data_IF_941434488921
#
_entry.id   IF_941434488921
#
_cell.length_a   1.000
_cell.length_b   1.000
_cell.length_c   1.000
_cell.angle_alpha   90.00
_cell.angle_beta   90.00
_cell.angle_gamma   90.00
#
_symmetry.space_group_name_H-M   'P 1'
#
loop_
_entity.id
_entity.type
_entity.pdbx_description
1 polymer ?
#
# COMPACT_ATOMS: atom_id res chain seq x y z
N UNK A 1 -3.29 1.84 20.94
CA UNK A 1 -3.60 1.05 19.54
C UNK A 1 -4.50 -0.13 20.06
N UNK A 2 -5.10 -0.67 19.43
CA UNK A 2 -5.67 -1.92 19.88
C UNK A 2 -5.13 -2.81 18.65
N UNK A 3 -4.49 -3.81 18.72
CA UNK A 3 -3.76 -5.07 18.51
C UNK A 3 -4.12 -6.09 17.68
N UNK A 4 -4.90 -6.26 18.66
CA UNK A 4 -6.04 -7.50 17.91
C UNK A 4 -6.79 -6.88 16.87
N UNK A 5 -7.79 -5.68 16.59
CA UNK A 5 -8.50 -4.76 15.77
C UNK A 5 -7.47 -4.32 14.20
N UNK A 6 -6.10 -4.46 14.56
CA UNK A 6 -5.05 -3.88 13.63
C UNK A 6 -4.93 -5.86 13.02
N UNK A 7 -4.62 -6.64 13.96
CA UNK A 7 -4.49 -8.16 13.35
C UNK A 7 -5.56 -8.18 12.51
N UNK A 8 -7.00 -7.83 13.05
CA UNK A 8 -8.15 -8.56 12.34
C UNK A 8 -8.28 -8.04 10.36
N UNK A 9 -7.73 -6.75 10.44
CA UNK A 9 -7.55 -5.62 9.32
C UNK A 9 -6.95 -6.44 8.33
N UNK A 10 -5.43 -6.45 8.99
CA UNK A 10 -4.63 -7.23 8.16
C UNK A 10 -4.34 -8.73 7.78
N UNK A 11 -5.33 -9.10 8.81
CA UNK A 11 -5.88 -10.35 8.34
C UNK A 11 -6.47 -10.95 6.76
N UNK A 12 -7.76 -10.12 7.44
CA UNK A 12 -8.54 -9.89 6.20
C UNK A 12 -8.05 -9.23 4.96
N UNK A 13 -6.86 -8.36 5.26
CA UNK A 13 -6.26 -7.19 3.94
C UNK A 13 -5.54 -8.56 2.98
N UNK A 14 -4.47 -9.29 3.71
CA UNK A 14 -4.01 -10.46 3.47
C UNK A 14 -4.93 -11.72 3.00
N UNK A 15 -5.59 -11.72 3.22
CA UNK A 15 -6.69 -13.26 3.21
C UNK A 15 -7.08 -12.52 1.38
N UNK A 16 -7.67 -11.64 1.66
CA UNK A 16 -8.23 -10.60 -0.14
C UNK A 16 -7.11 -10.59 -1.14
N UNK A 17 -5.63 -10.52 -0.68
CA UNK A 17 -4.75 -10.65 -1.87
C UNK A 17 -4.54 -11.78 -2.21
N UNK A 18 -4.11 -12.84 -1.13
CA UNK A 18 -3.52 -14.01 -1.42
C UNK A 18 -4.36 -15.40 -1.32
N UNK A 19 -5.97 -14.91 -0.78
CA UNK A 19 -6.74 -16.32 -0.73
C UNK A 19 -6.56 -16.88 0.79
N UNK A 20 -5.55 -16.47 1.55
CA UNK A 20 -5.32 -17.46 2.84
C UNK A 20 -4.91 -16.38 3.93
N UNK A 21 -5.14 -16.83 5.12
CA UNK A 21 -5.17 -16.03 5.86
C UNK A 21 -3.72 -16.19 6.88
N UNK A 22 -3.37 -14.98 7.64
CA UNK A 22 -1.98 -14.86 8.60
C UNK A 22 -2.21 -15.86 8.92
N UNK A 23 -0.58 -16.44 9.29
CA UNK A 23 -0.53 -18.08 9.97
C UNK A 23 0.15 -17.50 11.52
N UNK A 24 0.24 -18.13 12.10
CA UNK A 24 0.62 -17.47 13.49
C UNK A 24 1.89 -17.38 14.22
N UNK A 25 3.05 -17.31 13.04
CA UNK A 25 4.10 -16.50 13.33
C UNK A 25 3.68 -15.66 12.50
N UNK A 26 3.12 -15.35 11.33
CA UNK A 26 3.05 -13.97 10.79
C UNK A 26 2.25 -13.11 11.67
N UNK A 27 1.29 -13.97 12.52
CA UNK A 27 0.56 -13.06 13.33
C UNK A 27 1.20 -12.62 15.10
N UNK A 28 2.40 -13.42 15.16
CA UNK A 28 3.17 -12.89 16.65
C UNK A 28 4.65 -11.99 16.12
N UNK A 29 4.89 -12.32 14.87
CA UNK A 29 5.37 -11.18 13.88
C UNK A 29 4.91 -9.77 13.98
N UNK A 30 3.95 -9.87 13.58
CA UNK A 30 2.78 -8.44 13.52
C UNK A 30 3.13 -8.00 15.07
N UNK A 31 2.69 -8.74 16.11
CA UNK A 31 2.32 -8.44 17.45
C UNK A 31 3.73 -8.21 18.01
N UNK A 32 4.73 -8.88 17.90
CA UNK A 32 5.44 -8.60 18.10
C UNK A 32 6.63 -7.36 17.90
N UNK A 33 6.44 -6.64 16.65
CA UNK A 33 6.65 -5.42 16.03
C UNK A 33 6.08 -4.35 16.89
N UNK A 34 4.49 -4.37 16.47
CA UNK A 34 3.76 -3.49 17.31
C UNK A 34 4.24 -3.56 18.99
N UNK A 35 4.90 -4.50 19.51
CA UNK A 35 5.15 -4.13 21.20
C UNK A 35 6.79 -4.27 20.90
N UNK A 36 7.63 -4.03 20.14
CA UNK A 36 9.10 -4.12 20.05
C UNK A 36 9.83 -4.85 20.12
N UNK A 37 9.22 -6.12 20.22
CA UNK A 37 9.61 -7.65 20.66
C UNK A 37 10.87 -7.20 19.70
N UNK A 38 11.91 -8.63 19.61
CA UNK A 38 13.12 -8.73 18.90
C UNK A 38 13.14 -10.23 18.06
N UNK A 39 13.01 -10.00 17.29
CA UNK A 39 12.64 -11.63 16.22
C UNK A 39 13.55 -12.50 16.92
N UNK A 40 14.69 -12.63 17.55
CA UNK A 40 14.76 -13.54 18.79
C UNK A 40 13.98 -14.13 19.87
N UNK A 41 13.13 -13.32 20.09
CA UNK A 41 12.60 -13.90 20.74
C UNK A 41 10.89 -14.68 20.55
N UNK A 42 10.65 -13.59 19.33
CA UNK A 42 9.37 -14.48 18.44
C UNK A 42 9.86 -15.66 17.89
N UNK A 43 10.68 -15.75 17.64
CA UNK A 43 11.50 -17.29 17.07
C UNK A 43 11.56 -18.40 18.53
N UNK A 44 11.97 -17.90 19.05
CA UNK A 44 12.26 -18.76 20.67
C UNK A 44 10.61 -19.32 21.00
N UNK A 45 9.95 -18.53 20.74
CA UNK A 45 8.02 -18.67 21.18
C UNK A 45 8.25 -19.64 20.64
N UNK A 46 7.84 -20.04 19.18
CA UNK A 46 7.51 -20.57 18.30
C UNK A 46 8.90 -21.77 17.64
N UNK A 47 9.78 -21.87 18.39
CA UNK A 47 10.72 -22.80 18.20
C UNK A 47 10.47 -22.86 16.59
N UNK A 48 11.33 -21.85 16.14
CA UNK A 48 12.19 -21.56 15.32
C UNK A 48 13.17 -20.52 15.21
N UNK A 49 14.01 -20.96 14.27
CA UNK A 49 15.77 -20.40 14.02
C UNK A 49 15.06 -18.50 13.80
N UNK A 50 16.01 -17.69 14.64
CA UNK A 50 16.29 -16.38 14.25
C UNK A 50 16.38 -15.86 13.10
N UNK A 51 16.65 -16.31 12.22
CA UNK A 51 16.82 -16.51 10.58
C UNK A 51 15.46 -16.52 9.95
N UNK A 52 14.78 -18.09 10.18
CA UNK A 52 13.36 -18.09 9.81
C UNK A 52 12.45 -16.94 9.78
N UNK A 53 12.10 -16.45 11.39
CA UNK A 53 11.43 -15.57 11.71
C UNK A 53 11.87 -13.99 10.96
N UNK A 54 13.17 -13.60 10.62
CA UNK A 54 13.47 -12.76 9.54
C UNK A 54 13.00 -12.57 8.26
N UNK A 55 13.03 -13.98 7.80
CA UNK A 55 12.44 -14.22 6.10
C UNK A 55 10.88 -14.10 6.16
N UNK A 56 10.59 -15.09 6.79
CA UNK A 56 9.00 -14.45 6.72
C UNK A 56 8.95 -13.49 7.27
N UNK A 57 9.18 -12.54 8.36
CA UNK A 57 9.29 -11.32 8.55
C UNK A 57 9.28 -9.96 7.38
N UNK A 58 10.18 -10.74 6.47
CA UNK A 58 10.35 -9.94 5.09
C UNK A 58 9.54 -10.19 4.11
N UNK A 59 9.16 -11.48 3.60
CA UNK A 59 8.05 -11.69 2.90
C UNK A 59 6.56 -11.07 3.32
N UNK A 60 6.41 -10.78 4.84
CA UNK A 60 5.27 -10.17 5.13
C UNK A 60 5.34 -8.95 4.80
N UNK A 61 6.78 -8.28 5.24
CA UNK A 61 6.02 -6.94 4.90
C UNK A 61 6.25 -6.54 3.29
N UNK A 62 6.88 -7.55 2.39
CA UNK A 62 6.61 -7.27 0.97
C UNK A 62 5.04 -7.61 0.35
N UNK A 63 4.82 -8.45 1.07
CA UNK A 63 3.36 -8.45 1.43
C UNK A 63 1.96 -7.30 1.50
N UNK A 64 2.55 -7.03 2.64
CA UNK A 64 1.39 -5.94 3.18
C UNK A 64 2.04 -4.40 2.56
N UNK A 65 3.03 -4.97 1.95
CA UNK A 65 3.32 -3.47 0.86
C UNK A 65 2.69 -3.44 0.00
N UNK A 66 2.67 -4.29 -0.76
CA UNK A 66 1.90 -4.77 -2.01
C UNK A 66 0.49 -4.36 -1.79
N UNK A 67 -0.25 -4.80 -0.94
CA UNK A 67 -1.93 -4.94 -0.32
C UNK A 67 -1.60 -3.02 0.09
N UNK A 68 -0.90 -2.98 0.93
CA UNK A 68 -1.25 -1.03 1.36
C UNK A 68 -0.76 -0.18 0.37
N UNK A 69 0.21 -0.31 -0.46
CA UNK A 69 0.81 0.36 -1.24
C UNK A 69 1.92 1.69 -0.99
N UNK A 70 2.25 1.03 -0.07
CA UNK A 70 3.23 1.56 0.73
C UNK A 70 4.60 0.68 1.45
N UNK A 71 5.63 1.80 1.03
CA UNK A 71 6.93 0.40 1.46
C UNK A 71 7.08 0.27 2.80
N UNK A 72 6.74 -0.92 3.34
CA UNK A 72 6.86 -1.28 5.13
C UNK A 72 8.19 -1.77 4.84
N UNK A 73 8.58 -1.72 6.17
CA UNK A 73 9.25 -2.48 6.84
C UNK A 73 9.44 -2.74 8.40
N UNK A 74 9.72 -3.47 9.26
CA UNK A 74 9.98 -3.31 10.64
C UNK A 74 9.86 -1.98 11.51
N UNK A 75 10.85 -0.74 10.84
CA UNK A 75 10.83 0.44 11.63
C UNK A 75 9.43 1.71 11.74
N UNK A 76 9.08 1.05 10.05
CA UNK A 76 7.97 2.57 9.76
C UNK A 76 6.84 1.76 9.82
N UNK A 77 6.61 -0.15 10.29
CA UNK A 77 4.90 -0.92 9.86
C UNK A 77 4.28 -0.11 11.62
N UNK A 78 5.29 0.45 12.84
CA UNK A 78 4.18 0.81 13.61
C UNK A 78 3.64 2.03 13.22
N UNK A 79 4.20 2.73 12.73
CA UNK A 79 3.79 4.18 12.35
C UNK A 79 2.36 4.28 11.51
N UNK A 80 2.54 3.40 10.45
CA UNK A 80 1.37 3.05 9.50
C UNK A 80 0.03 2.53 10.35
N UNK A 81 0.55 1.43 11.13
CA UNK A 81 -0.76 1.16 11.35
C UNK A 81 -1.12 1.81 12.76
N UNK A 82 -0.49 2.55 13.25
CA UNK A 82 -0.76 3.62 13.85
C UNK A 82 -1.75 4.89 13.41
N UNK A 83 -1.15 5.27 12.25
CA UNK A 83 -2.14 6.10 11.04
C UNK A 83 -3.33 5.29 10.95
N UNK A 84 -3.60 3.98 10.60
CA UNK A 84 -4.44 3.29 10.04
C UNK A 84 -5.59 3.29 11.39
N UNK A 85 -4.87 3.11 12.86
CA UNK A 85 -5.96 3.14 13.78
C UNK A 85 -6.30 3.86 14.34
N UNK A 86 -5.70 5.26 14.73
CA UNK A 86 -6.11 6.42 14.94
C UNK A 86 -6.99 7.24 14.94
N UNK A 87 -7.65 7.03 13.81
CA UNK A 87 -9.37 7.77 13.85
C UNK A 87 -10.44 7.20 13.46
N UNK A 88 -10.95 6.46 14.48
CA UNK A 88 -12.38 5.79 14.20
C UNK A 88 -13.15 6.99 14.60
N UNK A 89 -13.12 8.37 14.49
CA UNK A 89 -13.95 9.47 15.06
C UNK A 89 -13.48 10.65 14.11
N UNK A 90 -12.51 11.02 13.20
CA UNK A 90 -12.47 11.56 12.04
C UNK A 90 -12.75 11.43 10.46
N UNK A 91 -12.80 9.71 10.29
CA UNK A 91 -13.19 9.02 9.20
C UNK A 91 -14.80 9.21 9.21
N UNK A 92 -15.64 9.16 9.87
CA UNK A 92 -16.98 8.94 9.85
C UNK A 92 -17.28 9.82 9.09
N UNK A 93 -17.01 10.38 7.65
CA UNK A 93 -17.55 11.16 6.84
C UNK A 93 -16.63 10.48 5.90
N UNK A 94 -17.06 10.13 4.22
CA UNK A 94 -15.95 10.07 3.42
C UNK A 94 -14.81 9.07 3.43
N UNK A 95 -14.89 7.57 3.24
CA UNK A 95 -14.32 7.47 1.94
C UNK A 95 -15.10 5.70 2.17
N UNK A 96 -15.99 5.49 1.62
CA UNK A 96 -15.81 4.41 0.19
C UNK A 96 -15.59 4.42 -1.10
N UNK A 97 -14.86 3.39 -1.24
CA UNK A 97 -14.00 3.52 -2.29
C UNK A 97 -13.26 4.83 -3.12
N UNK A 98 -12.46 5.19 -3.07
CA UNK A 98 -10.76 5.53 -3.38
C UNK A 98 -9.50 5.06 -2.95
N UNK A 99 -8.53 4.49 -3.45
CA UNK A 99 -7.30 3.74 -3.32
C UNK A 99 -6.92 5.23 -4.93
N UNK A 100 -6.59 6.74 -4.20
CA UNK A 100 -5.78 7.64 -4.83
C UNK A 100 -4.08 7.24 -4.62
N UNK A 101 -3.21 6.81 -5.52
CA UNK A 101 -2.14 6.91 -5.22
C UNK A 101 -2.04 7.77 -6.60
N UNK A 102 -1.21 8.67 -6.12
CA UNK A 102 -0.51 9.90 -6.97
C UNK A 102 -0.63 11.18 -6.46
N UNK A 103 0.25 11.46 -5.43
CA UNK A 103 0.55 12.77 -5.30
C UNK A 103 1.69 13.14 -4.06
N UNK A 104 2.90 13.73 -4.17
CA UNK A 104 4.23 13.61 -3.73
C UNK A 104 3.70 14.17 -2.99
N UNK A 105 4.33 13.53 -1.28
CA UNK A 105 4.06 14.47 0.03
C UNK A 105 5.36 15.45 0.44
N UNK A 106 4.90 16.55 0.07
CA UNK A 106 5.80 16.96 0.70
C UNK A 106 5.47 17.29 2.21
N UNK A 107 6.81 17.39 3.09
CA UNK A 107 6.79 16.88 4.28
C UNK A 107 7.04 18.33 5.09
N UNK A 108 6.45 18.18 6.02
CA UNK A 108 6.10 18.38 7.73
C UNK A 108 6.28 20.20 7.45
N UNK A 109 5.31 20.63 8.45
CA UNK A 109 5.62 22.06 9.14
C UNK A 109 5.61 21.46 10.91
N UNK A 110 6.98 21.79 10.95
CA UNK A 110 7.30 21.81 12.74
C UNK A 110 6.64 22.89 13.20
N UNK A 111 6.82 22.79 14.57
CA UNK A 111 6.91 24.29 15.39
C UNK A 111 8.28 23.93 16.59
N UNK A 112 9.32 24.71 16.35
CA UNK A 112 10.74 24.56 17.09
C UNK A 112 10.21 24.67 18.71
N UNK A 113 10.93 24.06 19.12
CA UNK A 113 12.20 24.87 20.08
C UNK A 113 12.79 23.76 21.04
N UNK A 114 14.53 23.82 20.42
CA UNK A 114 15.54 23.35 21.71
C UNK A 114 15.61 21.99 22.25
N UNK A 115 16.50 21.59 22.57
CA UNK A 115 18.52 22.14 22.90
C UNK A 115 19.11 20.79 22.30
N UNK A 116 20.02 21.41 22.03
CA UNK A 116 21.85 20.87 22.21
C UNK A 116 21.97 19.23 22.74
N UNK A 117 23.02 18.83 22.00
CA UNK A 117 24.31 18.68 21.09
C UNK A 117 25.06 17.39 21.14
N UNK A 118 25.52 17.15 20.08
CA UNK A 118 26.86 16.93 19.69
C UNK A 118 27.50 16.00 18.96
N UNK A 119 28.52 16.79 17.90
CA UNK A 119 29.39 16.18 17.11
C UNK A 119 28.92 15.83 15.05
N UNK A 120 29.58 16.21 14.43
CA UNK A 120 29.74 15.98 13.03
C UNK A 120 31.01 14.68 13.05
N UNK A 121 30.99 14.28 11.43
CA UNK A 121 31.30 13.43 11.03
C UNK A 121 31.25 13.41 9.12
N UNK A 122 31.46 14.53 8.50
CA UNK A 122 31.42 14.89 7.05
C UNK A 122 31.66 13.69 6.20
N UNK A 123 30.97 13.26 5.13
CA UNK A 123 31.57 12.95 3.75
C UNK A 123 30.56 13.74 2.72
N UNK A 124 30.89 14.76 2.04
CA UNK A 124 30.53 15.19 0.85
C UNK A 124 31.46 14.48 -0.02
N UNK A 125 30.78 14.55 -1.46
CA UNK A 125 31.00 14.50 -2.59
C UNK A 125 30.19 14.49 -3.59
N UNK A 126 29.66 15.85 -3.77
CA UNK A 126 29.53 16.32 -5.68
C UNK A 126 28.86 14.66 -6.92
N UNK A 127 27.88 16.11 -7.08
CA UNK A 127 28.15 15.25 -9.20
C UNK A 127 26.30 15.52 -9.78
N UNK A 128 26.12 16.92 -9.54
CA UNK A 128 25.97 17.49 -11.12
C UNK A 128 24.64 17.22 -11.77
N UNK A 129 23.72 18.36 -11.83
CA UNK A 129 22.83 18.94 -13.15
C UNK A 129 22.80 18.52 -13.93
N UNK A 130 21.56 18.14 -14.75
CA UNK A 130 20.83 19.14 -15.61
C UNK A 130 19.61 18.29 -16.65
N UNK A 131 18.94 19.32 -17.23
CA UNK A 131 18.48 18.79 -18.58
C UNK A 131 16.91 17.84 -18.42
N UNK A 132 15.98 18.54 -18.47
CA UNK A 132 14.43 18.45 -18.94
C UNK A 132 14.61 18.07 -20.10
N UNK A 133 14.26 16.74 -20.46
CA UNK A 133 13.33 16.55 -21.86
C UNK A 133 12.52 15.53 -22.16
N UNK A 134 11.61 16.56 -22.11
CA UNK A 134 10.13 15.57 -22.98
C UNK A 134 10.07 15.04 -23.72
N UNK A 135 9.51 13.96 -23.82
CA UNK A 135 9.14 13.03 -24.88
C UNK A 135 9.32 11.42 -24.89
N UNK A 136 7.52 11.27 -25.17
CA UNK A 136 7.39 9.24 -25.71
C UNK A 136 7.19 8.90 -25.02
N UNK A 137 5.64 7.88 -24.63
CA UNK A 137 5.09 7.03 -24.50
C UNK A 137 3.89 6.53 -24.97
N UNK A 138 3.73 7.58 -26.12
CA UNK A 138 2.77 6.88 -27.19
C UNK A 138 2.54 5.48 -27.78
N UNK A 139 2.75 4.33 -27.16
CA UNK A 139 2.79 3.54 -27.72
C UNK A 139 1.89 1.84 -26.13
N UNK A 140 1.87 2.41 -25.10
CA UNK A 140 1.70 1.73 -23.76
C UNK A 140 -0.05 1.99 -23.75
N UNK A 141 -0.36 3.37 -23.64
CA UNK A 141 -1.37 3.50 -23.68
C UNK A 141 -2.89 2.72 -24.26
N UNK A 142 -2.35 2.85 -25.67
CA UNK A 142 -3.21 2.43 -26.63
C UNK A 142 -3.88 0.70 -26.33
N UNK A 143 -2.93 0.09 -26.28
CA UNK A 143 -3.47 -1.36 -26.06
C UNK A 143 -4.02 -1.75 -24.77
N UNK A 144 -4.35 -1.30 -23.71
CA UNK A 144 -4.57 -0.93 -22.47
C UNK A 144 -6.01 -0.48 -22.63
N UNK A 145 -6.29 0.54 -23.51
CA UNK A 145 -7.37 1.15 -23.77
C UNK A 145 -8.17 0.33 -25.06
N UNK A 146 -8.04 -0.18 -25.72
CA UNK A 146 -8.35 -1.00 -26.81
C UNK A 146 -8.44 -2.66 -26.24
N UNK A 147 -7.68 -3.31 -25.43
CA UNK A 147 -8.42 -4.22 -24.31
C UNK A 147 -9.43 -3.95 -23.25
N UNK A 148 -10.24 -3.04 -23.01
CA UNK A 148 -10.64 -2.70 -22.28
C UNK A 148 -12.33 -2.30 -23.02
N UNK A 149 -11.66 -1.65 -24.59
CA UNK A 149 -13.27 -1.53 -25.31
C UNK A 149 -13.75 -2.96 -25.94
N UNK A 150 -12.92 -3.96 -25.76
CA UNK A 150 -13.03 -5.77 -26.49
C UNK A 150 -14.56 -6.08 -25.62
N UNK A 151 -13.79 -5.21 -24.29
CA UNK A 151 -14.52 -6.44 -22.63
C UNK A 151 -16.47 -5.74 -23.04
N UNK A 152 -16.80 -4.36 -23.65
CA UNK A 152 -18.02 -4.06 -23.51
C UNK A 152 -19.03 -4.17 -24.10
N UNK A 153 -19.12 -5.26 -25.32
CA UNK A 153 -19.75 -5.84 -25.51
C UNK A 153 -20.08 -6.73 -24.78
N UNK A 154 -19.35 -7.61 -23.97
CA UNK A 154 -19.67 -8.63 -23.29
C UNK A 154 -20.27 -9.05 -22.06
N UNK A 155 -19.86 -6.98 -21.67
CA UNK A 155 -20.58 -6.60 -19.85
C UNK A 155 -22.24 -6.17 -20.70
N UNK A 156 -22.31 -5.80 -21.66
CA UNK A 156 -24.28 -5.37 -22.21
C UNK A 156 -24.71 -6.92 -21.92
N UNK A 157 -24.29 -7.73 -22.68
CA UNK A 157 -24.55 -8.92 -22.95
C UNK A 157 -25.16 -9.83 -21.26
N UNK A 158 -24.58 -9.19 -20.34
CA UNK A 158 -24.96 -9.61 -19.21
C UNK A 158 -25.87 -8.73 -18.26
N UNK A 159 -26.19 -7.70 -18.88
CA UNK A 159 -26.98 -6.86 -18.41
C UNK A 159 -27.03 -5.11 -17.60
N UNK A 160 -25.11 -5.46 -18.27
CA UNK A 160 -24.95 -3.86 -17.53
C UNK A 160 -25.15 -3.02 -18.29
N UNK A 161 -25.87 -1.92 -17.50
CA UNK A 161 -25.95 -0.50 -18.20
C UNK A 161 -24.61 0.21 -18.61
N UNK A 162 -24.94 1.09 -19.88
CA UNK A 162 -23.39 1.87 -20.00
C UNK A 162 -22.62 2.61 -19.29
N UNK A 163 -23.54 3.47 -18.25
CA UNK A 163 -22.63 4.35 -16.84
C UNK A 163 -22.31 2.92 -15.98
N UNK A 164 -22.94 1.57 -16.28
CA UNK A 164 -22.26 0.77 -15.26
C UNK A 164 -21.02 0.60 -15.82
N UNK A 165 -20.82 0.27 -17.28
CA UNK A 165 -19.59 -0.45 -18.17
C UNK A 165 -18.46 0.92 -17.85
N UNK A 166 -19.17 2.38 -17.97
CA UNK A 166 -17.90 3.43 -17.68
C UNK A 166 -17.30 3.38 -16.62
N UNK A 167 -18.25 3.67 -15.67
CA UNK A 167 -17.69 3.55 -14.56
C UNK A 167 -16.75 2.20 -14.34
N UNK A 168 -17.03 1.01 -14.81
CA UNK A 168 -16.01 -0.61 -14.43
C UNK A 168 -14.64 -0.10 -14.72
N UNK A 169 -15.26 0.31 -16.44
CA UNK A 169 -13.94 0.26 -17.48
C UNK A 169 -12.92 1.10 -17.01
N UNK A 170 -13.37 2.65 -15.97
CA UNK A 170 -12.87 3.81 -16.45
C UNK A 170 -12.81 4.35 -17.71
N UNK A 171 -13.75 4.68 -18.35
CA UNK A 171 -13.84 4.99 -19.65
C UNK A 171 -14.94 6.36 -20.13
N UNK A 172 -14.61 7.36 -20.62
CA UNK A 172 -15.71 7.89 -20.78
C UNK A 172 -16.98 7.70 -21.36
N UNK A 173 -18.32 8.00 -20.91
CA UNK A 173 -19.52 7.67 -20.86
C UNK A 173 -19.47 7.55 -22.86
N UNK A 174 -19.08 8.53 -23.79
CA UNK A 174 -19.12 8.56 -24.59
C UNK A 174 -18.27 7.62 -25.47
N UNK A 175 -17.22 7.14 -25.25
CA UNK A 175 -16.66 5.80 -25.72
C UNK A 175 -17.34 4.34 -25.45
N UNK A 176 -17.88 4.36 -24.58
CA UNK A 176 -18.81 3.20 -24.50
C UNK A 176 -20.39 3.21 -24.84
N UNK A 177 -20.77 4.56 -25.43
CA UNK A 177 -21.68 4.28 -26.31
C UNK A 177 -21.57 4.02 -27.66
N UNK A 178 -20.62 4.56 -28.08
CA UNK A 178 -20.33 4.33 -29.93
C UNK A 178 -19.91 2.98 -29.86
N UNK A 179 -19.99 2.45 -28.33
CA UNK A 179 -19.59 0.72 -28.49
C UNK A 179 -20.84 -0.60 -28.11
N UNK A 180 -22.03 0.61 -28.23
CA UNK A 180 -23.59 -0.21 -27.36
C UNK A 180 -24.70 0.17 -28.51
N UNK A 181 -23.90 0.03 -30.16
CA UNK A 181 -24.49 -0.05 -30.93
C UNK A 181 -24.80 -1.73 -31.57
#
# INVERSE_FOLDING_TARGET
MDTTEVLKYLDELVFAQTGKHLDSLQRAIIKGVISDRKYADIAKEYQCTRGHAKDEAYALWQLLSEALGEDLNKSNFRACVERLGIDKSKYKSQIIGHYVIGGSINNCSNPSEVNEKSELGNLEFLGKEATSVNGKSNKLETGRKQAKLETIPRLIKIGLTAEQIAQVLDLPLEEVLTHHS
#
